data_IF_006480020013
#
_entry.id   IF_006480020013
#
_cell.length_a   1.000
_cell.length_b   1.000
_cell.length_c   1.000
_cell.angle_alpha   90.00
_cell.angle_beta   90.00
_cell.angle_gamma   90.00
#
_symmetry.space_group_name_H-M   'P 1'
#
loop_
_entity.id
_entity.type
_entity.pdbx_description
1 polymer ?
#
# COMPACT_ATOMS: atom_id res chain seq x y z
N UNK A 1 -17.62 6.81 -16.67
CA UNK A 1 -17.87 6.27 -18.14
C UNK A 1 -17.97 4.91 -17.52
N UNK A 2 -19.59 3.57 -18.01
CA UNK A 2 -19.55 2.43 -17.33
C UNK A 2 -18.09 1.48 -18.07
N UNK A 3 -17.58 2.01 -18.62
CA UNK A 3 -16.28 1.03 -19.28
C UNK A 3 -15.68 0.92 -18.60
N UNK A 4 -14.86 2.12 -17.79
CA UNK A 4 -14.11 2.25 -16.54
C UNK A 4 -14.86 1.43 -15.63
N UNK A 5 -15.94 0.91 -15.34
CA UNK A 5 -15.74 -0.21 -14.25
C UNK A 5 -16.02 -1.31 -14.32
N UNK A 6 -14.71 -2.29 -13.97
CA UNK A 6 -13.99 -3.54 -14.14
C UNK A 6 -14.28 -4.18 -13.15
N UNK A 7 -14.71 -5.71 -13.44
CA UNK A 7 -15.10 -6.74 -13.19
C UNK A 7 -13.41 -7.74 -12.22
N UNK A 8 -12.91 -7.92 -11.46
CA UNK A 8 -11.42 -8.60 -10.69
C UNK A 8 -12.75 -9.66 -9.94
N UNK A 9 -11.48 -10.85 -10.59
CA UNK A 9 -12.22 -12.17 -9.31
C UNK A 9 -11.89 -12.26 -7.87
N UNK A 10 -12.75 -12.57 -7.18
CA UNK A 10 -12.58 -12.86 -6.22
C UNK A 10 -11.25 -12.81 -5.04
N UNK A 11 -10.11 -13.14 -5.57
CA UNK A 11 -8.92 -13.22 -5.14
C UNK A 11 -8.53 -11.81 -5.35
N UNK A 12 -8.60 -11.10 -5.89
CA UNK A 12 -8.37 -9.25 -6.12
C UNK A 12 -9.30 -8.68 -5.26
N UNK A 13 -10.46 -8.86 -5.71
CA UNK A 13 -11.79 -7.50 -5.17
C UNK A 13 -12.10 -8.41 -3.77
N UNK A 14 -11.39 -9.37 -2.61
CA UNK A 14 -12.21 -9.63 -1.65
C UNK A 14 -11.31 -9.83 -0.68
N UNK A 15 -11.27 -8.73 0.69
CA UNK A 15 -11.01 -8.68 1.31
C UNK A 15 -11.12 -9.37 2.83
N UNK A 16 -9.93 -9.65 3.79
CA UNK A 16 -10.15 -10.14 5.23
C UNK A 16 -9.39 -9.64 5.74
N UNK A 17 -9.71 -9.78 7.53
CA UNK A 17 -8.46 -9.48 8.40
C UNK A 17 -7.09 -10.70 8.45
N UNK A 18 -6.95 -11.57 7.10
CA UNK A 18 -6.20 -12.56 7.62
C UNK A 18 -6.06 -13.56 8.90
N UNK A 19 -7.16 -13.84 9.87
CA UNK A 19 -7.45 -14.32 10.37
C UNK A 19 -9.25 -14.32 10.81
N UNK A 20 -9.98 -15.45 11.27
CA UNK A 20 -10.98 -14.93 11.55
C UNK A 20 -11.68 -13.79 12.13
N UNK A 21 -12.86 -13.26 11.27
CA UNK A 21 -13.07 -12.32 11.69
C UNK A 21 -13.96 -11.67 10.51
N UNK A 22 -13.99 -10.09 10.65
CA UNK A 22 -15.03 -9.94 9.34
C UNK A 22 -14.12 -10.22 8.15
N UNK A 23 -14.91 -10.00 6.84
CA UNK A 23 -14.35 -10.46 4.99
C UNK A 23 -15.57 -9.75 3.98
N UNK A 24 -15.23 -9.48 3.21
CA UNK A 24 -16.60 -9.28 2.13
C UNK A 24 -15.65 -8.46 0.99
N UNK A 25 -16.38 -8.75 0.21
CA UNK A 25 -16.17 -8.03 -1.28
C UNK A 25 -15.23 -6.75 -1.41
N UNK A 26 -14.70 -6.73 -2.33
CA UNK A 26 -14.35 -4.83 -2.23
C UNK A 26 -14.63 -4.37 -3.45
N UNK A 27 -14.42 -2.64 -3.83
CA UNK A 27 -14.62 -1.84 -4.93
C UNK A 27 -13.06 -1.39 -4.66
N UNK A 28 -12.52 -0.93 -5.51
CA UNK A 28 -10.84 -0.06 -5.43
C UNK A 28 -11.40 1.49 -6.53
N UNK A 29 -10.52 2.21 -6.29
CA UNK A 29 -10.56 3.42 -7.12
C UNK A 29 -9.30 3.16 -7.45
N UNK A 30 -8.87 3.61 -8.85
CA UNK A 30 -7.97 3.43 -9.74
C UNK A 30 -7.64 4.52 -10.28
N UNK A 31 -6.30 5.57 -10.34
CA UNK A 31 -6.24 7.01 -10.52
C UNK A 31 -5.80 6.65 -12.08
N UNK A 32 -5.63 6.92 -13.13
CA UNK A 32 -5.10 6.38 -14.72
C UNK A 32 -4.38 7.75 -14.52
N UNK A 33 -2.96 7.72 -14.15
CA UNK A 33 -1.76 8.60 -14.91
C UNK A 33 -1.38 8.68 -16.00
N UNK A 34 -2.10 8.10 -17.40
CA UNK A 34 -1.61 8.34 -18.37
C UNK A 34 -1.02 7.26 -19.43
N UNK A 35 -1.18 7.46 -20.71
CA UNK A 35 0.02 6.51 -21.22
C UNK A 35 1.46 6.67 -21.12
N UNK A 36 1.70 7.41 -20.74
CA UNK A 36 3.52 7.84 -20.26
C UNK A 36 3.84 6.53 -19.26
N UNK A 37 2.69 6.24 -17.96
CA UNK A 37 3.45 4.86 -16.96
C UNK A 37 2.83 4.06 -17.66
N UNK A 38 1.62 3.40 -18.37
CA UNK A 38 2.05 1.89 -19.50
C UNK A 38 1.13 1.69 -20.19
N UNK A 39 0.38 0.20 -20.41
CA UNK A 39 -0.57 0.54 -21.59
C UNK A 39 -2.11 1.11 -21.13
N UNK A 40 -2.56 0.76 -21.76
CA UNK A 40 -4.63 0.93 -21.85
C UNK A 40 -5.19 -0.23 -21.41
N UNK A 41 -6.06 -0.35 -20.91
CA UNK A 41 -7.02 -1.49 -20.55
C UNK A 41 -7.40 -1.50 -19.39
N UNK A 42 -6.66 -1.00 -18.25
CA UNK A 42 -7.09 -0.60 -17.07
C UNK A 42 -6.13 -1.57 -15.86
N UNK A 43 -7.20 -1.83 -14.72
CA UNK A 43 -5.79 -2.36 -13.55
C UNK A 43 -5.28 -3.77 -13.94
N UNK A 44 -5.96 -4.59 -14.73
CA UNK A 44 -5.97 -6.45 -15.22
C UNK A 44 -4.52 -6.36 -16.30
N UNK A 45 -4.55 -4.89 -17.11
CA UNK A 45 -3.30 -4.99 -18.34
C UNK A 45 -2.36 -4.03 -17.56
N UNK A 46 -1.93 -3.82 -16.73
CA UNK A 46 -0.72 -2.57 -16.07
C UNK A 46 -0.86 -3.64 -14.87
N UNK A 47 0.01 -4.79 -14.98
CA UNK A 47 0.35 -5.83 -13.91
C UNK A 47 1.50 -5.05 -13.10
N UNK A 48 2.17 -4.03 -13.42
CA UNK A 48 3.07 -2.87 -12.54
C UNK A 48 2.70 -2.25 -11.81
N UNK A 49 0.90 -1.83 -12.15
CA UNK A 49 0.29 -0.75 -10.90
C UNK A 49 1.21 0.61 -11.64
N UNK A 50 1.78 0.76 -12.68
CA UNK A 50 2.29 2.28 -12.65
C UNK A 50 1.15 3.54 -13.26
N UNK A 51 0.55 2.70 -14.12
CA UNK A 51 -0.57 3.74 -14.98
C UNK A 51 -1.47 4.09 -13.85
N UNK A 52 -2.67 2.53 -13.71
CA UNK A 52 -3.59 3.03 -13.18
C UNK A 52 -3.37 2.39 -11.47
N UNK A 53 -3.13 3.31 -10.92
CA UNK A 53 -2.86 3.28 -9.53
C UNK A 53 -3.84 3.23 -8.39
N UNK A 54 -4.15 1.84 -7.73
CA UNK A 54 -5.14 2.26 -6.45
C UNK A 54 -4.87 3.48 -5.54
N UNK A 55 -6.12 4.19 -5.24
CA UNK A 55 -5.48 5.47 -4.58
C UNK A 55 -6.39 4.85 -3.11
N UNK A 56 -7.78 4.08 -3.65
CA UNK A 56 -8.60 4.32 -2.52
C UNK A 56 -9.10 2.71 -2.75
N UNK A 57 -9.62 1.70 -1.44
CA UNK A 57 -10.41 1.14 -1.44
C UNK A 57 -11.54 0.36 -0.60
N UNK A 58 -12.64 0.52 -0.48
CA UNK A 58 -14.06 0.37 -0.36
C UNK A 58 -14.42 -1.33 0.33
N UNK A 59 -14.26 -1.70 1.23
CA UNK A 59 -14.55 -3.08 1.50
C UNK A 59 -15.75 -2.63 2.28
N UNK A 60 -16.41 -4.06 1.81
CA UNK A 60 -18.05 -4.38 2.43
C UNK A 60 -18.17 -5.52 3.19
N UNK A 61 -17.84 -5.08 4.41
CA UNK A 61 -17.96 -6.07 5.29
C UNK A 61 -19.38 -6.69 5.70
N UNK A 62 -19.56 -7.91 5.23
CA UNK A 62 -20.68 -8.76 5.22
C UNK A 62 -20.89 -10.21 5.32
N UNK A 63 -19.33 -10.48 5.97
CA UNK A 63 -19.30 -12.64 6.17
C UNK A 63 -18.25 -12.37 7.16
N UNK A 64 -18.59 -13.18 7.93
CA UNK A 64 -17.43 -14.25 9.18
C UNK A 64 -16.79 -14.99 8.15
N UNK A 65 -15.57 -14.55 7.84
CA UNK A 65 -14.48 -15.71 7.39
C UNK A 65 -13.57 -16.43 9.13
N UNK A 66 -14.30 -18.46 8.57
CA UNK A 66 -13.33 -18.95 9.34
C UNK A 66 -11.84 -19.18 9.29
N UNK A 67 -11.48 -20.42 9.96
CA UNK A 67 -10.17 -20.25 10.14
C UNK A 67 -9.52 -20.88 8.61
N UNK A 68 -8.57 -20.25 8.34
CA UNK A 68 -7.76 -21.36 6.81
C UNK A 68 -6.82 -19.68 6.59
N UNK A 69 -5.68 -20.55 5.60
CA UNK A 69 -4.52 -19.62 5.09
C UNK A 69 -4.39 -19.04 4.15
N UNK A 70 -3.93 -17.82 3.42
CA UNK A 70 -4.63 -16.83 2.17
C UNK A 70 -5.83 -16.70 2.17
N UNK A 71 -5.95 -16.97 0.71
CA UNK A 71 -7.95 -17.02 0.48
C UNK A 71 -8.80 -18.28 0.45
N UNK A 72 -8.01 -19.49 0.82
CA UNK A 72 -8.13 -20.76 1.64
C UNK A 72 -9.11 -21.13 2.99
N UNK A 73 -10.22 -20.47 3.30
CA UNK A 73 -11.04 -20.48 4.32
C UNK A 73 -12.32 -20.24 4.13
N UNK A 74 -13.33 -21.00 5.33
CA UNK A 74 -14.67 -20.86 4.59
C UNK A 74 -15.25 -19.60 5.00
N UNK A 75 -16.65 -19.13 4.52
CA UNK A 75 -16.92 -18.11 4.98
C UNK A 75 -18.33 -18.89 5.79
N UNK A 76 -18.04 -18.67 7.37
CA UNK A 76 -19.34 -19.35 8.44
C UNK A 76 -20.45 -18.36 8.02
N UNK A 77 -21.06 -17.54 7.61
CA UNK A 77 -22.01 -16.67 7.46
C UNK A 77 -21.92 -15.41 6.93
N UNK A 78 -23.64 -14.84 7.09
CA UNK A 78 -23.44 -13.31 7.32
C UNK A 78 -22.87 -12.98 8.48
N UNK A 79 -22.45 -11.45 8.23
CA UNK A 79 -22.46 -10.57 9.89
C UNK A 79 -24.19 -10.61 10.14
N UNK A 80 -24.00 -10.18 11.56
CA UNK A 80 -25.13 -10.03 12.20
C UNK A 80 -25.73 -8.25 11.58
N UNK A 81 -24.53 -7.50 11.82
CA UNK A 81 -24.12 -6.29 11.41
C UNK A 81 -23.24 -6.14 10.30
N UNK A 82 -23.71 -5.10 8.82
CA UNK A 82 -23.08 -4.88 7.99
C UNK A 82 -22.04 -4.08 8.01
N UNK A 83 -21.11 -3.38 8.02
CA UNK A 83 -20.50 -2.20 7.61
C UNK A 83 -19.67 -1.83 6.37
N UNK A 84 -19.52 -0.94 6.14
CA UNK A 84 -18.37 -0.44 4.90
C UNK A 84 -17.47 0.24 5.45
N UNK A 85 -16.08 -0.26 5.32
CA UNK A 85 -14.91 0.15 5.60
C UNK A 85 -14.06 0.69 4.57
N UNK A 86 -13.38 1.87 4.86
CA UNK A 86 -12.38 2.08 3.87
C UNK A 86 -11.17 2.87 3.77
N UNK A 87 -10.10 2.57 3.05
CA UNK A 87 -8.83 2.91 2.98
C UNK A 87 -8.27 3.50 2.21
N UNK A 88 -7.61 4.90 2.25
CA UNK A 88 -7.03 5.59 1.51
C UNK A 88 -5.85 5.84 1.85
N UNK A 89 -4.61 5.34 0.81
CA UNK A 89 -3.15 5.61 0.68
C UNK A 89 -3.31 7.51 0.48
N UNK A 90 -2.42 7.86 1.96
CA UNK A 90 -2.30 9.50 2.31
C UNK A 90 -1.35 9.69 1.33
N UNK A 91 0.31 8.49 0.86
CA UNK A 91 1.22 9.02 0.39
C UNK A 91 0.74 9.21 -1.17
N UNK A 92 0.41 8.29 -1.51
CA UNK A 92 -0.49 7.94 -2.70
C UNK A 92 -1.23 8.98 -3.58
N UNK A 93 -2.28 9.53 -2.69
CA UNK A 93 -3.06 10.59 -2.89
C UNK A 93 -2.08 11.71 -2.75
N UNK A 94 -1.35 12.10 -1.25
CA UNK A 94 -0.33 13.38 -1.76
C UNK A 94 0.86 13.41 -3.15
N UNK A 95 1.13 12.56 -3.45
CA UNK A 95 2.09 12.28 -4.59
C UNK A 95 1.69 13.02 -5.87
N UNK A 96 0.06 12.69 -6.34
CA UNK A 96 -0.61 12.70 -7.61
C UNK A 96 -0.90 14.13 -7.23
N UNK A 97 -1.03 14.45 -6.08
CA UNK A 97 -1.50 16.06 -5.94
C UNK A 97 -0.53 17.20 -5.51
N UNK A 98 0.37 16.71 -5.53
CA UNK A 98 1.67 17.50 -5.73
C UNK A 98 2.27 17.25 -7.09
N UNK A 99 1.94 16.69 -7.59
CA UNK A 99 2.20 16.54 -9.40
C UNK A 99 4.02 15.59 -9.32
N UNK A 100 3.79 14.72 -8.41
CA UNK A 100 5.34 13.88 -8.37
C UNK A 100 4.98 12.46 -8.70
N UNK A 101 6.30 12.20 -9.32
CA UNK A 101 6.63 10.80 -10.13
C UNK A 101 5.99 9.43 -9.39
N UNK A 102 6.74 9.76 -7.76
CA UNK A 102 6.30 9.05 -6.59
C UNK A 102 6.28 9.57 -4.67
N UNK A 103 5.76 7.86 -4.22
CA UNK A 103 5.62 8.63 -2.83
C UNK A 103 6.69 9.39 -1.93
N UNK A 104 8.29 9.23 -2.77
CA UNK A 104 9.27 9.59 -2.02
C UNK A 104 9.70 10.73 -2.23
N UNK A 105 9.16 11.67 -3.28
CA UNK A 105 9.19 13.08 -3.46
C UNK A 105 8.65 13.87 -3.08
N UNK A 106 7.07 13.42 -2.23
CA UNK A 106 6.25 14.08 -1.51
C UNK A 106 7.17 15.49 -0.23
N UNK A 107 6.56 16.07 0.28
CA UNK A 107 7.07 17.31 1.27
C UNK A 107 7.15 16.53 2.64
N UNK A 108 6.10 15.37 2.73
CA UNK A 108 6.29 14.76 4.07
C UNK A 108 7.53 13.76 4.02
N UNK A 109 7.89 13.24 2.90
CA UNK A 109 8.82 12.26 2.71
C UNK A 109 10.32 12.08 2.31
N UNK A 110 10.65 13.29 1.40
CA UNK A 110 11.88 13.79 0.64
C UNK A 110 12.49 14.12 1.30
N UNK A 111 12.39 15.05 2.77
CA UNK A 111 13.14 16.11 3.54
C UNK A 111 13.79 14.40 4.10
N UNK A 112 13.63 13.36 4.69
CA UNK A 112 14.64 12.07 4.87
C UNK A 112 15.90 11.86 3.96
N UNK A 113 14.84 11.85 2.33
CA UNK A 113 16.31 11.34 1.42
C UNK A 113 17.32 12.90 1.85
N UNK A 114 16.51 14.04 1.83
CA UNK A 114 17.57 14.95 1.20
C UNK A 114 18.82 14.96 2.48
N UNK A 115 18.53 14.78 3.89
CA UNK A 115 19.51 14.44 4.68
C UNK A 115 20.07 12.88 5.00
N UNK A 116 20.06 12.28 3.98
CA UNK A 116 20.63 11.04 3.55
C UNK A 116 21.87 11.52 2.24
N UNK A 117 20.79 12.67 1.61
CA UNK A 117 22.06 12.73 0.29
C UNK A 117 23.06 13.55 0.84
N UNK A 118 22.73 14.44 2.13
CA UNK A 118 24.16 15.02 2.47
C UNK A 118 24.72 14.37 3.53
N UNK A 119 24.60 13.70 4.24
CA UNK A 119 25.44 12.34 4.88
C UNK A 119 26.09 11.68 3.87
N UNK A 120 25.37 11.15 2.84
CA UNK A 120 26.19 10.37 2.29
C UNK A 120 27.53 11.23 0.78
N UNK A 121 26.32 12.29 0.76
CA UNK A 121 27.52 12.95 -0.63
C UNK A 121 27.08 12.60 -1.38
N UNK A 122 26.01 11.71 -1.90
CA UNK A 122 25.18 11.22 -3.18
C UNK A 122 23.86 11.76 -3.41
N UNK A 123 23.74 11.72 -4.58
CA UNK A 123 22.14 12.62 -4.79
C UNK A 123 21.48 11.11 -5.46
N UNK A 124 19.91 11.43 -5.13
CA UNK A 124 18.93 10.95 -5.16
C UNK A 124 18.36 11.43 -6.75
N UNK A 125 18.20 10.55 -7.62
CA UNK A 125 17.49 11.18 -8.94
C UNK A 125 15.86 10.30 -9.19
N UNK A 126 15.24 9.24 -8.18
CA UNK A 126 14.27 9.44 -8.80
C UNK A 126 14.31 8.01 -9.94
N UNK A 127 15.54 7.47 -9.64
CA UNK A 127 15.62 6.40 -11.41
C UNK A 127 15.10 4.97 -10.34
N UNK A 128 15.60 4.03 -10.98
CA UNK A 128 15.50 2.35 -10.77
C UNK A 128 17.11 2.31 -10.58
N UNK A 129 18.23 2.91 -10.34
CA UNK A 129 19.37 2.79 -10.25
C UNK A 129 19.65 2.24 -8.65
N UNK A 130 20.45 1.32 -8.38
CA UNK A 130 20.33 0.74 -6.70
C UNK A 130 20.48 1.30 -5.50
N UNK A 131 20.94 3.05 -6.02
CA UNK A 131 21.66 3.89 -5.27
C UNK A 131 20.41 4.33 -4.86
N UNK A 132 19.71 4.84 -5.70
CA UNK A 132 18.19 5.29 -5.24
C UNK A 132 16.89 4.55 -4.51
N UNK A 133 17.25 3.26 -5.15
CA UNK A 133 16.95 2.44 -3.96
C UNK A 133 16.84 2.31 -2.58
N UNK A 134 18.48 2.58 -1.97
CA UNK A 134 18.98 2.84 -1.12
C UNK A 134 18.55 4.10 -0.06
N UNK A 135 18.44 4.94 -0.82
CA UNK A 135 17.56 6.51 -0.51
C UNK A 135 15.89 5.94 -0.06
N UNK A 136 15.47 5.19 -1.25
CA UNK A 136 13.64 5.31 -0.77
C UNK A 136 13.81 3.71 0.64
N UNK A 137 15.04 3.14 0.68
CA UNK A 137 14.92 1.80 1.65
C UNK A 137 15.13 2.55 3.24
N UNK A 138 16.27 3.60 3.10
CA UNK A 138 16.53 4.19 4.52
C UNK A 138 14.94 5.17 4.46
N UNK A 139 14.47 6.23 3.42
CA UNK A 139 13.19 6.69 3.85
C UNK A 139 12.27 6.03 4.71
N UNK A 140 11.97 4.77 4.21
CA UNK A 140 10.99 3.59 4.30
C UNK A 140 11.14 3.44 6.07
N UNK A 141 12.49 2.42 6.05
CA UNK A 141 12.84 1.95 7.09
C UNK A 141 13.02 2.95 8.43
N UNK A 142 13.60 4.13 8.10
CA UNK A 142 13.25 5.37 9.36
C UNK A 142 12.32 6.06 10.05
N UNK A 143 11.45 5.90 8.74
CA UNK A 143 9.85 6.48 9.40
C UNK A 143 9.24 5.12 10.10
N UNK A 144 9.62 4.00 9.67
CA UNK A 144 8.78 2.79 9.76
C UNK A 144 9.54 2.62 11.39
N UNK A 145 10.48 3.03 11.63
CA UNK A 145 11.37 2.33 12.92
C UNK A 145 11.01 3.82 14.17
N UNK A 146 10.64 5.05 13.27
CA UNK A 146 10.26 5.96 14.63
C UNK A 146 9.04 5.63 15.09
N UNK A 147 7.88 5.27 14.00
CA UNK A 147 6.54 5.06 14.54
C UNK A 147 6.57 3.89 15.23
N UNK A 148 7.42 2.74 14.95
CA UNK A 148 7.28 1.90 16.13
C UNK A 148 8.19 1.99 17.33
N UNK A 149 9.22 2.87 17.82
CA UNK A 149 9.44 2.95 18.63
C UNK A 149 8.98 4.00 19.50
N UNK A 150 7.82 5.01 18.87
CA UNK A 150 7.29 5.67 19.15
C UNK A 150 5.84 5.48 19.80
N UNK A 151 5.48 3.96 19.54
CA UNK A 151 4.39 3.11 20.25
C UNK A 151 5.00 2.19 21.14
N UNK A 152 6.60 2.42 21.47
CA UNK A 152 7.08 1.85 22.77
C UNK A 152 7.53 0.50 22.11
N UNK A 153 8.01 0.50 20.93
CA UNK A 153 8.31 -1.04 20.50
C UNK A 153 9.93 -1.04 20.72
N UNK A 154 10.54 -1.86 21.41
CA UNK A 154 12.32 -2.21 21.47
C UNK A 154 12.50 -3.34 20.60
N UNK A 155 14.33 -3.42 19.98
CA UNK A 155 14.43 -4.47 19.71
C UNK A 155 14.71 -5.43 20.37
N UNK A 156 14.39 -6.23 19.76
CA UNK A 156 14.31 -7.76 20.37
C UNK A 156 14.52 -8.92 19.07
N UNK A 157 15.04 -10.18 19.73
CA UNK A 157 14.36 -11.49 18.74
C UNK A 157 13.25 -11.87 18.25
N UNK A 158 12.54 -11.14 18.71
CA UNK A 158 11.20 -11.90 18.59
C UNK A 158 9.58 -10.85 18.64
N UNK A 159 8.83 -11.25 17.73
CA UNK A 159 7.52 -10.58 17.50
C UNK A 159 7.97 -9.23 16.56
N UNK A 160 7.08 -7.77 17.41
CA UNK A 160 7.22 -6.79 16.60
C UNK A 160 9.03 -5.98 16.76
N UNK A 161 9.70 -6.41 17.81
CA UNK A 161 10.64 -5.96 18.20
C UNK A 161 11.98 -6.52 17.58
N UNK A 162 11.92 -7.61 16.89
CA UNK A 162 12.15 -8.33 15.95
C UNK A 162 12.20 -7.54 14.50
N UNK A 163 11.43 -7.14 14.16
CA UNK A 163 11.12 -6.29 12.78
C UNK A 163 11.67 -5.30 12.87
N UNK A 164 11.69 -4.22 14.11
CA UNK A 164 12.38 -3.40 14.47
C UNK A 164 13.39 -3.19 14.55
N UNK A 165 14.01 -4.30 14.78
CA UNK A 165 15.76 -4.58 14.67
C UNK A 165 16.25 -5.13 13.11
N UNK A 166 15.23 -5.61 12.57
CA UNK A 166 16.07 -5.59 10.98
C UNK A 166 16.25 -4.90 9.94
N UNK A 167 15.29 -3.53 10.32
CA UNK A 167 14.80 -2.26 9.94
C UNK A 167 15.97 -1.53 9.83
#
# INVERSE_FOLDING_TARGET
DPTHVQKLPRAEIFWDTGQPGPAGPCAEIHYDRGASYGPEGGPMVDTQGDRFLEIWNLVFDEYLRGEGRGKDYPLLGRLYQTAIDTGLGLERLAFLLQDKDNMYEIDEVFPVIAVAQELSGRQYRSSADPMDVHFRVVADHVRSALMLIGDGVRPSNEGRGYVLRRL
#
